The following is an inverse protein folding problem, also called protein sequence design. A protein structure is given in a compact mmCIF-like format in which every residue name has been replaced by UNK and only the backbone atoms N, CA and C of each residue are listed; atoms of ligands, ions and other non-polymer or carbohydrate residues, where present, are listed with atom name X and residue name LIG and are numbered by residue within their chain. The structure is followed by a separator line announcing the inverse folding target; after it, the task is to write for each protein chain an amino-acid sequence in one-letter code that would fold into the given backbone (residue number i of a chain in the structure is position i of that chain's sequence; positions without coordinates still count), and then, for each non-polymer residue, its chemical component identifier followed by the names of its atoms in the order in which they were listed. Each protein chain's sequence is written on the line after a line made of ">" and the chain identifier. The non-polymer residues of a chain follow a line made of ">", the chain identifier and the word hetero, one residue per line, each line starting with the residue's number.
data_IF_247031785149
#
_entry.id   IF_247031785149
#
_cell.length_a   1.000
_cell.length_b   1.000
_cell.length_c   1.000
_cell.angle_alpha   90.00
_cell.angle_beta   90.00
_cell.angle_gamma   90.00
#
_symmetry.space_group_name_H-M   'P 1'
#
loop_
_entity.id
_entity.type
_entity.pdbx_description
1 polymer ?
#
# COMPACT_ATOMS: atom_id res chain seq x y z
N UNK A 1 38.40 67.73 18.09
CA UNK A 1 37.24 66.56 18.57
C UNK A 1 36.41 66.19 16.97
N UNK A 2 36.55 64.72 16.83
CA UNK A 2 36.22 64.46 15.66
C UNK A 2 34.84 63.55 16.04
N UNK A 3 33.73 64.30 15.48
CA UNK A 3 32.67 63.55 15.49
C UNK A 3 31.97 62.22 14.14
N UNK A 4 32.08 61.11 14.76
CA UNK A 4 32.08 60.28 13.63
C UNK A 4 30.26 60.02 13.34
N UNK A 5 29.84 60.39 12.06
CA UNK A 5 28.72 59.89 11.87
C UNK A 5 28.67 58.55 11.62
N UNK A 6 27.31 58.23 12.43
CA UNK A 6 26.67 56.82 12.45
C UNK A 6 25.86 56.85 11.15
N UNK A 7 26.47 56.58 10.20
CA UNK A 7 25.34 56.33 8.55
C UNK A 7 24.13 55.31 8.82
N UNK A 8 23.39 55.47 9.46
CA UNK A 8 22.21 55.11 9.14
C UNK A 8 21.63 53.51 8.19
N UNK A 9 22.03 52.65 8.46
CA UNK A 9 22.10 51.86 7.28
C UNK A 9 20.26 51.99 7.10
N UNK A 10 19.89 52.32 6.25
CA UNK A 10 17.84 52.46 5.86
C UNK A 10 17.48 50.76 5.36
N UNK A 11 16.77 50.91 6.78
CA UNK A 11 16.32 49.58 6.25
C UNK A 11 14.90 49.91 5.28
N UNK A 12 15.46 48.76 4.38
CA UNK A 12 14.74 48.92 2.95
C UNK A 12 13.50 47.71 3.46
N UNK A 13 12.06 48.41 3.34
CA UNK A 13 10.79 47.58 3.86
C UNK A 13 10.40 46.83 2.84
N UNK A 14 9.76 45.64 2.83
CA UNK A 14 9.70 44.58 1.39
C UNK A 14 7.99 45.47 1.04
N UNK A 15 7.74 45.79 0.05
CA UNK A 15 6.84 46.25 -1.01
C UNK A 15 5.69 45.64 -0.92
N UNK A 16 4.70 45.57 -1.06
CA UNK A 16 3.42 44.83 -1.43
C UNK A 16 3.66 43.47 -2.37
N UNK A 17 3.50 44.50 -3.48
CA UNK A 17 4.05 43.81 -4.76
C UNK A 17 5.11 42.09 -4.89
N UNK A 18 5.73 43.11 -4.00
CA UNK A 18 7.28 41.70 -3.58
C UNK A 18 6.21 40.68 -2.86
N UNK A 19 5.58 40.71 -2.04
CA UNK A 19 4.88 39.86 -0.78
C UNK A 19 4.10 39.08 -1.63
N UNK A 20 3.32 39.46 -2.89
CA UNK A 20 2.65 39.04 -3.44
C UNK A 20 2.63 37.92 -4.46
N UNK A 21 4.28 38.75 -4.88
CA UNK A 21 4.71 37.53 -6.18
C UNK A 21 4.92 36.33 -5.35
N UNK A 22 5.85 36.61 -4.17
CA UNK A 22 6.12 35.83 -3.45
C UNK A 22 5.02 34.80 -2.93
N UNK A 23 3.77 34.92 -2.67
CA UNK A 23 2.86 33.98 -2.53
C UNK A 23 2.60 33.32 -3.33
N UNK A 24 2.40 34.26 -4.52
CA UNK A 24 1.83 33.38 -5.87
C UNK A 24 2.98 32.67 -6.75
N UNK A 25 4.68 32.57 -6.46
CA UNK A 25 5.61 31.89 -6.43
C UNK A 25 4.94 30.22 -5.36
N UNK A 26 4.69 30.33 -4.64
CA UNK A 26 4.40 29.44 -2.98
C UNK A 26 3.47 28.65 -3.25
N UNK A 27 2.46 29.53 -4.27
CA UNK A 27 0.92 28.61 -4.50
C UNK A 27 1.36 27.66 -5.61
N UNK A 28 1.70 28.31 -6.87
CA UNK A 28 2.07 27.26 -7.71
C UNK A 28 3.32 26.43 -7.63
N UNK A 29 3.91 26.28 -6.65
CA UNK A 29 4.97 25.42 -5.61
C UNK A 29 3.97 24.55 -5.39
N UNK A 30 3.36 24.76 -4.44
CA UNK A 30 2.68 23.76 -3.12
C UNK A 30 1.59 22.80 -4.24
N UNK A 31 0.84 23.42 -5.17
CA UNK A 31 0.27 22.69 -6.06
C UNK A 31 0.56 21.93 -7.31
N UNK A 32 1.81 21.92 -7.56
CA UNK A 32 2.92 20.81 -8.03
C UNK A 32 3.28 20.13 -7.18
N UNK A 33 3.63 20.30 -6.29
CA UNK A 33 4.58 19.45 -5.45
C UNK A 33 3.74 18.52 -4.16
N UNK A 34 2.24 18.65 -4.12
CA UNK A 34 1.08 17.85 -3.46
C UNK A 34 0.44 16.31 -4.05
N UNK A 35 0.39 15.99 -5.38
CA UNK A 35 -0.02 15.23 -6.52
C UNK A 35 1.30 14.21 -6.77
N UNK A 36 2.76 15.09 -6.64
CA UNK A 36 3.98 14.01 -6.73
C UNK A 36 4.01 13.45 -5.73
N UNK A 37 4.03 14.20 -4.42
CA UNK A 37 4.10 13.75 -3.31
C UNK A 37 3.48 12.51 -2.47
N UNK A 38 2.04 12.79 -3.09
CA UNK A 38 0.92 11.61 -2.84
C UNK A 38 1.23 10.29 -3.90
N UNK A 39 1.06 10.57 -4.91
CA UNK A 39 2.10 9.16 -5.85
C UNK A 39 3.06 8.56 -5.25
N UNK A 40 4.07 9.52 -5.05
CA UNK A 40 5.30 8.62 -4.21
C UNK A 40 5.04 7.64 -3.00
N UNK A 41 4.10 8.10 -2.40
CA UNK A 41 3.99 7.41 -1.15
C UNK A 41 3.10 6.87 -1.24
N UNK A 42 1.93 6.66 -2.34
CA UNK A 42 0.93 5.72 -2.83
C UNK A 42 2.22 4.76 -3.51
N UNK A 43 2.82 4.55 -4.41
CA UNK A 43 4.14 4.10 -4.89
C UNK A 43 4.48 3.04 -4.10
N UNK A 44 5.35 3.82 -2.94
CA UNK A 44 6.30 3.08 -1.70
C UNK A 44 4.92 2.48 -0.69
N UNK A 45 3.80 2.40 -0.64
CA UNK A 45 2.50 0.91 -0.15
C UNK A 45 2.54 0.85 -1.12
N UNK A 46 3.04 0.63 -2.20
CA UNK A 46 1.88 -0.31 -3.28
C UNK A 46 3.53 -1.07 -3.06
N UNK A 47 4.68 -1.17 -3.34
CA UNK A 47 5.64 -1.82 -3.22
C UNK A 47 5.85 -2.48 -1.84
N UNK A 48 5.54 -2.00 -0.83
CA UNK A 48 5.47 -2.69 0.80
C UNK A 48 4.59 -3.81 0.69
N UNK A 49 3.63 -3.33 -0.18
CA UNK A 49 2.27 -3.94 -0.09
C UNK A 49 2.38 -5.68 -0.78
N UNK A 50 3.31 -5.81 -1.60
CA UNK A 50 3.39 -6.39 -2.62
C UNK A 50 4.42 -7.44 -2.03
N UNK A 51 5.18 -6.48 -1.24
CA UNK A 51 6.76 -7.81 -0.41
C UNK A 51 6.26 -8.18 0.98
N UNK A 52 5.22 -7.95 1.49
CA UNK A 52 3.94 -8.07 2.75
C UNK A 52 3.67 -9.21 2.20
N UNK A 53 2.56 -9.64 0.99
CA UNK A 53 2.20 -10.29 0.92
C UNK A 53 2.64 -11.41 0.43
N UNK A 54 4.20 -11.15 -0.14
CA UNK A 54 5.43 -12.39 -0.38
C UNK A 54 5.69 -13.13 0.68
N UNK A 55 5.81 -12.25 1.97
CA UNK A 55 6.41 -12.70 3.28
C UNK A 55 5.28 -13.82 3.78
N UNK A 56 3.53 -13.20 3.43
CA UNK A 56 2.79 -14.06 3.77
C UNK A 56 2.34 -15.25 3.24
N UNK A 57 3.17 -15.21 2.24
CA UNK A 57 3.36 -16.30 1.39
C UNK A 57 3.89 -17.65 2.26
N UNK A 58 4.92 -17.01 2.03
CA UNK A 58 6.21 -17.89 2.76
C UNK A 58 5.47 -18.34 4.29
N UNK A 59 4.78 -17.35 5.12
CA UNK A 59 4.37 -18.24 6.24
C UNK A 59 3.52 -19.02 5.85
N UNK A 60 2.52 -18.88 4.96
CA UNK A 60 1.42 -19.75 4.62
C UNK A 60 1.97 -20.81 4.70
N UNK A 61 3.00 -21.30 3.94
CA UNK A 61 3.91 -22.40 2.92
C UNK A 61 4.60 -23.21 4.33
N UNK A 62 5.02 -22.17 5.07
CA UNK A 62 5.54 -23.10 6.07
C UNK A 62 4.46 -23.40 6.72
N UNK A 63 3.35 -22.97 7.44
CA UNK A 63 2.05 -23.92 7.73
C UNK A 63 1.68 -24.75 7.46
N UNK A 64 1.75 -24.81 5.87
CA UNK A 64 0.55 -25.80 4.92
C UNK A 64 2.19 -27.16 5.49
N UNK A 65 3.16 -26.51 5.16
CA UNK A 65 4.48 -27.90 5.26
C UNK A 65 4.50 -28.41 6.70
N UNK A 66 3.47 -28.06 7.85
CA UNK A 66 3.86 -28.31 9.15
C UNK A 66 2.71 -29.01 9.36
N UNK A 67 1.60 -28.72 9.07
CA UNK A 67 -0.03 -29.21 9.21
C UNK A 67 -0.25 -30.01 7.97
N UNK A 68 0.30 -30.29 7.04
CA UNK A 68 -0.46 -31.10 5.78
C UNK A 68 -1.25 -30.06 5.17
N UNK A 69 -1.67 -29.04 5.16
CA UNK A 69 -2.91 -28.25 5.29
C UNK A 69 -2.75 -26.91 5.04
N UNK A 70 -3.87 -25.99 4.42
CA UNK A 70 -3.71 -24.56 4.18
C UNK A 70 -4.34 -24.04 5.52
N UNK A 71 -4.09 -22.88 6.56
CA UNK A 71 -4.56 -22.31 7.00
C UNK A 71 -6.03 -21.81 6.67
N UNK A 72 -6.74 -22.42 8.26
CA UNK A 72 -8.44 -21.85 7.69
C UNK A 72 -8.77 -20.62 7.57
N UNK A 73 -7.37 -19.50 8.46
CA UNK A 73 -7.74 -18.29 8.63
C UNK A 73 -6.37 -17.98 8.76
N UNK A 74 -5.71 -16.40 8.10
CA UNK A 74 -4.75 -15.97 8.12
C UNK A 74 -4.14 -15.62 9.33
N UNK A 75 -5.04 -15.80 10.68
CA UNK A 75 -4.66 -15.62 12.33
C UNK A 75 -4.15 -16.87 12.59
N UNK A 76 -4.33 -18.50 11.30
CA UNK A 76 -3.66 -19.37 12.37
C UNK A 76 -1.77 -19.48 11.85
N UNK A 77 -1.27 -18.41 11.29
CA UNK A 77 0.12 -18.37 10.76
C UNK A 77 0.78 -17.26 11.92
N UNK A 78 1.76 -17.76 12.36
CA UNK A 78 2.52 -17.32 13.19
C UNK A 78 2.90 -16.04 12.81
N UNK A 79 3.65 -15.07 13.81
CA UNK A 79 4.33 -14.00 13.94
C UNK A 79 5.13 -13.80 12.34
N UNK A 80 4.91 -12.87 11.52
CA UNK A 80 5.72 -12.50 10.51
C UNK A 80 6.33 -11.42 10.42
N UNK A 81 7.64 -11.37 10.57
CA UNK A 81 8.47 -10.36 10.05
C UNK A 81 8.26 -9.11 9.14
N UNK A 82 7.57 -8.10 8.89
CA UNK A 82 7.56 -6.87 7.46
C UNK A 82 8.57 -5.77 7.61
N UNK A 83 8.76 -5.14 6.47
CA UNK A 83 9.75 -3.85 6.78
C UNK A 83 8.70 -2.73 6.62
N UNK A 84 8.69 -1.76 7.42
CA UNK A 84 7.81 -0.45 7.12
C UNK A 84 8.05 0.25 6.41
N UNK A 85 7.76 1.52 6.17
CA UNK A 85 8.19 2.46 5.03
C UNK A 85 9.32 3.70 5.88
N UNK A 86 10.16 2.79 6.31
CA UNK A 86 11.37 3.33 7.31
C UNK A 86 12.20 2.59 6.97
N UNK A 87 12.13 1.06 6.43
CA UNK A 87 13.20 0.53 6.08
C UNK A 87 13.69 -0.34 7.71
N UNK A 88 12.74 -0.26 8.29
CA UNK A 88 12.65 -0.94 9.91
C UNK A 88 12.28 -2.30 9.98
N UNK A 89 12.51 -3.33 10.32
CA UNK A 89 11.86 -4.81 10.56
C UNK A 89 10.77 -4.82 11.76
N UNK A 90 9.61 -4.52 11.52
CA UNK A 90 8.27 -4.75 12.93
C UNK A 90 8.27 -6.07 12.38
N UNK A 91 7.74 -7.26 13.69
CA UNK A 91 6.95 -8.25 14.03
C UNK A 91 5.74 -8.27 13.95
N UNK A 92 5.03 -8.66 13.07
CA UNK A 92 3.29 -8.63 13.41
C UNK A 92 3.25 -9.92 13.47
N UNK A 93 1.96 -9.59 14.87
CA UNK A 93 1.00 -11.38 15.01
C UNK A 93 -0.46 -10.64 14.44
N UNK A 94 -1.08 -12.36 13.80
CA UNK A 94 -2.76 -11.70 13.77
C UNK A 94 -3.25 -10.56 14.64
N UNK A 95 -4.07 -9.85 13.97
CA UNK A 95 -4.54 -9.61 12.56
C UNK A 95 -3.28 -9.03 11.77
N UNK A 96 -2.76 -9.34 10.44
CA UNK A 96 -1.39 -8.87 9.91
C UNK A 96 -1.90 -7.51 9.09
N UNK A 97 -1.17 -6.37 8.85
CA UNK A 97 -1.89 -4.95 8.58
C UNK A 97 -1.35 -4.98 7.45
N UNK A 98 -1.37 -4.01 6.59
CA UNK A 98 -0.77 -3.59 5.13
C UNK A 98 -0.87 -2.12 5.49
N UNK A 99 0.60 -1.58 4.64
CA UNK A 99 0.97 -0.06 4.87
C UNK A 99 -0.20 0.77 4.63
N UNK A 100 -2.00 0.83 5.07
CA UNK A 100 -2.40 1.50 4.96
C UNK A 100 -3.25 1.26 6.25
N UNK A 101 -2.84 0.19 6.80
CA UNK A 101 -3.20 0.12 8.62
C UNK A 101 -4.95 -0.84 8.31
N UNK A 102 -4.85 -1.60 6.96
CA UNK A 102 -5.96 -2.52 7.46
C UNK A 102 -5.65 -4.07 7.22
N UNK A 103 -6.34 -4.90 7.66
CA UNK A 103 -5.87 -6.43 7.79
C UNK A 103 -5.82 -6.93 6.37
N UNK A 104 -5.13 -7.68 5.51
CA UNK A 104 -4.54 -8.43 4.33
C UNK A 104 -5.85 -9.16 4.84
N UNK A 105 -6.87 -9.37 3.55
CA UNK A 105 -7.34 -10.30 3.09
C UNK A 105 -7.28 -11.89 3.13
N UNK A 106 -7.56 -12.98 3.19
CA UNK A 106 -7.73 -14.14 3.49
C UNK A 106 -8.76 -15.04 2.63
N UNK A 107 -8.61 -15.73 1.74
CA UNK A 107 -9.51 -17.04 1.70
C UNK A 107 -9.09 -18.23 0.98
N UNK A 108 -9.16 -19.73 1.97
CA UNK A 108 -9.18 -20.12 1.65
C UNK A 108 -9.78 -21.01 0.66
N UNK A 109 -9.22 -21.54 -0.54
CA UNK A 109 -10.16 -22.02 -1.98
C UNK A 109 -9.71 -23.81 -1.50
N UNK A 110 -8.86 -24.17 -1.30
CA UNK A 110 -8.50 -25.97 -1.46
C UNK A 110 -9.12 -26.56 -0.06
N UNK A 111 -9.79 -26.09 1.26
CA UNK A 111 -10.32 -26.55 2.13
C UNK A 111 -11.60 -26.85 2.22
N UNK A 112 -12.27 -25.78 1.13
CA UNK A 112 -14.13 -26.06 0.86
C UNK A 112 -14.64 -26.85 0.46
N UNK A 113 -15.75 -27.87 0.84
CA UNK A 113 -16.62 -28.73 0.37
C UNK A 113 -18.22 -28.33 0.27
N UNK A 114 -18.41 -27.56 -0.58
CA UNK A 114 -17.83 -27.45 -1.98
C UNK A 114 -17.18 -25.81 -1.96
N UNK A 115 -15.53 -25.87 -2.86
CA UNK A 115 -14.99 -24.89 -2.80
C UNK A 115 -15.31 -23.45 -3.01
N UNK A 116 -14.72 -22.66 -2.38
CA UNK A 116 -15.25 -21.37 -1.75
C UNK A 116 -15.18 -20.39 -2.98
N UNK A 117 -15.04 -21.13 -3.98
CA UNK A 117 -15.17 -20.57 -5.52
C UNK A 117 -16.22 -19.22 -5.75
N UNK A 118 -17.41 -19.32 -5.16
CA UNK A 118 -18.64 -18.10 -5.61
C UNK A 118 -17.88 -16.99 -4.77
N UNK A 119 -17.34 -16.91 -3.76
CA UNK A 119 -16.02 -15.71 -2.98
C UNK A 119 -14.93 -15.26 -3.58
N UNK A 120 -14.05 -16.58 -4.15
CA UNK A 120 -13.22 -16.07 -4.96
C UNK A 120 -13.40 -14.59 -5.97
N UNK A 121 -11.88 -14.24 -6.03
CA UNK A 121 -11.32 -13.45 -6.72
C UNK A 121 -12.07 -13.91 -8.26
N UNK A 122 -11.88 -12.60 -9.02
CA UNK A 122 -11.81 -13.55 -10.67
C UNK A 122 -11.31 -12.27 -11.09
N UNK A 123 -11.37 -12.52 -12.24
CA UNK A 123 -11.03 -11.58 -13.46
C UNK A 123 -11.78 -12.53 -14.76
N UNK A 124 -12.16 -11.70 -16.14
CA UNK A 124 -12.52 -12.27 -17.15
C UNK A 124 -12.57 -13.62 -17.11
N UNK A 125 -11.14 -14.16 -17.61
CA UNK A 125 -10.79 -15.63 -17.92
C UNK A 125 -10.89 -16.26 -16.79
N UNK A 126 -10.17 -15.28 -15.64
CA UNK A 126 -9.51 -16.02 -14.71
C UNK A 126 -10.81 -16.42 -13.82
N UNK A 127 -11.13 -17.60 -13.49
CA UNK A 127 -12.41 -17.56 -12.33
C UNK A 127 -12.15 -19.06 -11.70
N UNK A 128 -11.41 -19.43 -10.67
CA UNK A 128 -11.17 -18.00 -9.59
C UNK A 128 -9.57 -17.67 -10.22
N UNK A 129 -8.77 -16.45 -9.40
CA UNK A 129 -7.54 -16.14 -9.72
C UNK A 129 -6.96 -17.12 -9.34
N UNK A 130 -6.62 -17.71 -7.88
CA UNK A 130 -5.90 -19.23 -7.59
C UNK A 130 -6.95 -20.07 -6.94
N UNK A 131 -5.91 -21.10 -7.02
CA UNK A 131 -6.86 -22.52 -7.00
C UNK A 131 -6.51 -22.99 -5.15
N UNK A 132 -5.80 -22.22 -4.97
CA UNK A 132 -5.25 -22.20 -3.38
C UNK A 132 -5.83 -21.85 -2.75
N UNK A 133 -5.65 -20.29 -3.05
CA UNK A 133 -5.94 -19.48 -1.39
C UNK A 133 -6.19 -18.22 -2.48
N UNK A 134 -6.79 -16.91 -2.18
CA UNK A 134 -6.60 -15.76 -2.31
C UNK A 134 -5.78 -14.93 -0.88
N UNK A 135 -5.47 -14.25 -1.18
CA UNK A 135 -4.14 -12.99 -0.18
C UNK A 135 -4.00 -12.02 -1.01
N UNK A 136 -4.39 -10.73 -0.27
CA UNK A 136 -4.74 -9.38 -1.12
C UNK A 136 -4.71 -8.63 0.34
N UNK A 137 -4.46 -7.21 -0.20
CA UNK A 137 -4.81 -5.90 0.35
C UNK A 137 -5.96 -4.69 -0.95
N UNK A 138 -6.44 -4.23 0.16
CA UNK A 138 -7.69 -3.61 -0.44
C UNK A 138 -7.07 -1.99 -0.62
N UNK A 139 -6.20 -1.79 -0.85
CA UNK A 139 -5.26 -0.61 -1.88
C UNK A 139 -5.31 0.27 -0.62
N UNK A 140 -4.92 1.62 -1.81
CA UNK A 140 -5.18 2.58 -0.86
C UNK A 140 -6.79 3.29 -0.34
N UNK A 141 -7.94 2.98 -0.95
CA UNK A 141 -8.77 3.43 -0.78
C UNK A 141 -9.36 2.71 0.16
N UNK A 142 -9.11 1.36 0.26
CA UNK A 142 -9.95 0.46 1.35
C UNK A 142 -10.97 -0.34 0.33
N UNK A 143 -11.39 -0.09 -0.82
CA UNK A 143 -12.31 -0.65 -1.48
C UNK A 143 -12.10 -1.68 -2.32
N UNK A 144 -12.88 -2.84 -2.54
CA UNK A 144 -12.71 -3.81 -2.98
C UNK A 144 -14.14 -4.55 -3.87
N UNK A 145 -13.65 -5.31 -4.56
CA UNK A 145 -14.96 -5.87 -5.35
C UNK A 145 -14.45 -7.44 -5.63
N UNK A 146 -14.92 -8.44 -5.83
CA UNK A 146 -14.69 -9.52 -6.13
C UNK A 146 -13.71 -10.16 -7.43
N UNK A 147 -14.44 -9.19 -8.34
CA UNK A 147 -13.51 -8.63 -10.09
C UNK A 147 -12.94 -7.46 -9.98
N UNK A 148 -11.47 -8.17 -10.10
CA UNK A 148 -10.45 -6.97 -10.80
C UNK A 148 -10.73 -5.89 -11.39
N UNK A 149 -11.48 -6.09 -12.56
CA UNK A 149 -11.71 -5.15 -13.37
C UNK A 149 -12.70 -3.61 -13.08
N UNK A 150 -13.15 -4.30 -11.71
CA UNK A 150 -14.12 -3.58 -10.85
C UNK A 150 -13.39 -1.80 -10.76
N UNK A 151 -13.60 -0.93 -11.36
CA UNK A 151 -13.33 0.35 -10.51
C UNK A 151 -12.28 0.52 -9.06
N UNK A 152 -13.19 -0.27 -7.92
CA UNK A 152 -12.79 -0.32 -6.96
C UNK A 152 -12.21 -1.67 -6.53
N UNK A 153 -11.35 -1.82 -7.50
CA UNK A 153 -10.62 -3.07 -7.18
C UNK A 153 -8.99 -2.99 -7.46
N UNK A 154 -9.39 -1.96 -8.61
CA UNK A 154 -7.79 -1.27 -9.32
C UNK A 154 -6.43 -1.19 -8.61
N UNK A 155 -6.85 -0.73 -7.10
CA UNK A 155 -5.50 -0.58 -6.63
C UNK A 155 -5.83 -1.20 -5.74
N UNK A 156 -6.09 -2.66 -5.71
CA UNK A 156 -5.79 -3.51 -5.02
C UNK A 156 -4.51 -4.30 -4.94
N UNK A 157 -4.05 -4.54 -4.32
CA UNK A 157 -2.64 -5.12 -3.95
C UNK A 157 -3.03 -6.82 -4.18
N UNK A 158 -3.20 -7.67 -5.18
CA UNK A 158 -3.45 -9.24 -5.80
C UNK A 158 -2.23 -10.17 -5.37
N UNK A 159 -2.77 -11.26 -4.94
CA UNK A 159 -1.94 -12.62 -5.41
C UNK A 159 -2.91 -13.37 -6.45
N UNK A 160 -2.35 -13.72 -7.79
CA UNK A 160 -2.92 -14.25 -8.45
C UNK A 160 -1.90 -15.81 -9.14
N UNK A 161 -2.79 -16.76 -9.81
CA UNK A 161 -2.35 -17.77 -10.80
C UNK A 161 -1.39 -18.38 -9.35
N UNK A 162 -1.78 -18.82 -8.44
CA UNK A 162 -1.24 -19.59 -7.59
C UNK A 162 0.42 -19.06 -7.16
N UNK A 163 0.28 -17.66 -6.53
CA UNK A 163 1.10 -17.04 -6.53
C UNK A 163 2.03 -16.34 -7.91
N UNK A 164 2.31 -17.05 -8.97
CA UNK A 164 3.07 -16.44 -10.16
C UNK A 164 2.79 -14.61 -10.47
N UNK A 165 1.51 -13.88 -10.01
CA UNK A 165 1.14 -13.32 -10.16
C UNK A 165 1.34 -12.31 -8.46
N UNK A 166 2.07 -11.07 -8.11
CA UNK A 166 1.66 -10.29 -6.89
C UNK A 166 2.14 -8.76 -7.27
N UNK A 167 1.08 -8.31 -7.80
CA UNK A 167 0.79 -6.18 -7.97
C UNK A 167 -0.54 -6.16 -7.71
N UNK A 168 0.09 -4.93 -8.28
CA UNK A 168 -1.89 -3.91 -8.55
C UNK A 168 -2.63 -4.76 -9.64
N UNK A 169 -3.91 -4.84 -8.93
CA UNK A 169 -4.99 -5.79 -9.63
C UNK A 169 -5.09 -4.82 -11.28
N UNK A 170 -4.90 -3.41 -11.40
CA UNK A 170 -4.87 -2.66 -12.10
C UNK A 170 -3.67 -2.99 -13.81
N UNK A 171 -3.00 -3.99 -13.21
CA UNK A 171 -2.00 -4.35 -14.05
C UNK A 171 -1.93 -6.17 -14.09
N UNK A 172 -3.00 -6.34 -13.55
CA UNK A 172 -3.18 -8.10 -14.44
C UNK A 172 -3.86 -8.12 -15.50
#
# INVERSE_FOLDING_TARGET
>A
MVRRGIDSIGRRGFTLVEIIIVLVIIGISVAIAIPVYTNYINGLGNSLAIRNIRLLEQAIKTYELENLRLPDFLDNVGPVSFLNAKGETITQSPPFLDPWNRSFQYLNLANDNPPAYPNARRDGADKPLSLDYDLYSMGVDGLTQKRLDNPRSLDDIVRARSGAFVNLASKY
#
